data_IF_089533983832
#
_entry.id   IF_089533983832
#
_cell.length_a   1.000
_cell.length_b   1.000
_cell.length_c   1.000
_cell.angle_alpha   90.00
_cell.angle_beta   90.00
_cell.angle_gamma   90.00
#
_symmetry.space_group_name_H-M   'P 1'
#
loop_
_entity.id
_entity.type
_entity.pdbx_description
1 polymer ?
#
# COMPACT_ATOMS: atom_id res chain seq x y z
N UNK A 1 17.12 32.91 -42.83
CA UNK A 1 17.51 32.74 -41.37
C UNK A 1 16.52 32.68 -40.26
N UNK A 2 15.98 31.34 -40.49
CA UNK A 2 14.76 31.00 -39.82
C UNK A 2 14.86 31.52 -38.45
N UNK A 3 14.36 32.43 -37.72
CA UNK A 3 14.13 33.28 -36.39
C UNK A 3 13.12 31.93 -35.52
N UNK A 4 13.95 31.25 -34.88
CA UNK A 4 13.32 30.03 -33.49
C UNK A 4 12.99 31.21 -32.70
N UNK A 5 11.53 31.48 -32.28
CA UNK A 5 10.87 32.32 -31.47
C UNK A 5 10.56 31.23 -30.34
N UNK A 6 11.80 30.94 -29.59
CA UNK A 6 11.70 29.95 -28.34
C UNK A 6 10.60 29.98 -27.23
N UNK A 7 9.91 30.84 -27.43
CA UNK A 7 8.74 31.77 -26.58
C UNK A 7 9.62 31.71 -25.05
N UNK A 8 8.89 31.86 -24.51
CA UNK A 8 9.12 31.52 -22.42
C UNK A 8 9.94 30.62 -22.61
N UNK A 9 11.48 30.70 -22.59
CA UNK A 9 12.12 29.60 -22.22
C UNK A 9 11.95 29.13 -20.78
N UNK A 10 11.51 29.78 -20.02
CA UNK A 10 11.31 29.25 -18.25
C UNK A 10 9.82 28.31 -18.57
N UNK A 11 9.47 28.49 -19.34
CA UNK A 11 7.70 27.62 -19.66
C UNK A 11 7.69 26.28 -20.66
N UNK A 12 9.05 26.93 -21.59
CA UNK A 12 8.97 25.95 -22.26
C UNK A 12 9.85 25.10 -22.71
N UNK A 13 11.20 25.33 -21.48
CA UNK A 13 12.41 24.37 -21.73
C UNK A 13 12.40 23.81 -20.34
N UNK A 14 12.72 25.13 -19.16
CA UNK A 14 12.96 24.73 -18.22
C UNK A 14 11.47 23.87 -17.38
N UNK A 15 10.56 23.86 -17.35
CA UNK A 15 9.42 23.55 -16.55
C UNK A 15 9.44 22.11 -16.93
N UNK A 16 9.27 21.87 -18.65
CA UNK A 16 9.24 20.47 -19.00
C UNK A 16 10.04 19.17 -18.47
N UNK A 17 11.58 19.97 -18.35
CA UNK A 17 12.19 18.94 -17.59
C UNK A 17 12.79 18.59 -16.21
N UNK A 18 11.50 19.45 -15.45
CA UNK A 18 11.60 18.99 -14.48
C UNK A 18 10.30 18.19 -13.42
N UNK A 19 11.04 17.23 -12.74
CA UNK A 19 10.47 16.31 -12.22
C UNK A 19 9.25 17.33 -11.42
N UNK A 20 8.05 15.97 -10.99
CA UNK A 20 7.00 17.26 -9.90
C UNK A 20 7.46 17.90 -8.71
N UNK A 21 8.08 17.58 -7.49
CA UNK A 21 8.53 17.68 -6.53
C UNK A 21 9.18 18.94 -6.86
N UNK A 22 10.48 19.06 -7.81
CA UNK A 22 11.05 20.05 -8.07
C UNK A 22 10.20 21.41 -9.00
N UNK A 23 9.43 20.96 -9.35
CA UNK A 23 8.06 21.71 -9.97
C UNK A 23 7.45 22.89 -8.58
N UNK A 24 7.66 21.51 -7.81
CA UNK A 24 6.49 22.09 -6.72
C UNK A 24 7.34 23.03 -5.91
N UNK A 25 8.39 22.57 -5.70
CA UNK A 25 9.31 23.74 -4.43
C UNK A 25 9.74 24.84 -5.29
N UNK A 26 9.74 25.19 -6.82
CA UNK A 26 10.13 26.18 -7.72
C UNK A 26 9.19 26.99 -7.70
N UNK A 27 7.82 26.47 -7.57
CA UNK A 27 6.89 27.22 -7.22
C UNK A 27 6.86 27.96 -5.91
N UNK A 28 7.21 27.16 -4.96
CA UNK A 28 7.32 27.70 -3.49
C UNK A 28 8.55 28.89 -3.46
N UNK A 29 9.54 28.99 -4.50
CA UNK A 29 10.67 29.51 -4.10
C UNK A 29 9.61 31.77 -4.17
N UNK A 30 9.16 31.49 -5.13
CA UNK A 30 8.82 33.25 -5.20
C UNK A 30 7.19 33.06 -5.79
N UNK A 31 6.59 34.57 -5.56
CA UNK A 31 5.16 34.50 -6.50
C UNK A 31 5.52 34.63 -8.05
N UNK A 32 6.80 35.10 -8.81
CA UNK A 32 6.62 34.56 -10.39
C UNK A 32 6.53 33.45 -10.91
N UNK A 33 7.61 32.57 -9.73
CA UNK A 33 7.38 31.07 -10.81
C UNK A 33 6.06 30.63 -10.12
N UNK A 34 5.83 30.77 -9.16
CA UNK A 34 4.18 30.37 -8.58
C UNK A 34 3.12 30.84 -10.02
N UNK A 35 3.29 31.80 -10.38
CA UNK A 35 2.03 32.66 -11.06
C UNK A 35 2.41 31.57 -12.88
N UNK A 36 3.63 31.29 -13.03
CA UNK A 36 4.39 30.41 -14.02
C UNK A 36 4.05 28.83 -14.28
N UNK A 37 4.45 28.21 -12.75
CA UNK A 37 3.87 26.56 -13.09
C UNK A 37 2.61 26.35 -12.61
N UNK A 38 1.72 26.22 -13.20
CA UNK A 38 0.33 25.43 -13.08
C UNK A 38 0.64 24.03 -12.91
N UNK A 39 -0.91 23.62 -12.55
CA UNK A 39 -1.01 22.55 -11.80
C UNK A 39 -0.51 21.22 -13.21
N UNK A 40 -1.54 21.58 -13.81
CA UNK A 40 -1.33 21.30 -15.36
C UNK A 40 0.10 21.20 -15.80
N UNK A 41 0.81 21.60 -15.96
CA UNK A 41 2.33 21.10 -15.54
C UNK A 41 3.21 20.36 -14.53
N UNK A 42 2.52 20.26 -13.43
CA UNK A 42 2.96 19.12 -12.49
C UNK A 42 2.19 18.24 -12.54
N UNK A 43 0.85 17.73 -13.81
CA UNK A 43 0.19 16.72 -13.68
C UNK A 43 1.04 16.01 -14.85
N UNK A 44 1.66 16.66 -16.03
CA UNK A 44 1.83 16.25 -17.08
C UNK A 44 3.95 16.11 -16.39
N UNK A 45 4.57 16.11 -15.51
CA UNK A 45 5.70 16.18 -14.91
C UNK A 45 5.11 14.53 -14.64
N UNK A 46 4.37 14.56 -13.65
CA UNK A 46 3.87 12.99 -12.86
C UNK A 46 3.55 12.37 -14.01
N UNK A 47 2.73 12.00 -15.24
CA UNK A 47 2.30 11.11 -16.44
C UNK A 47 4.11 10.99 -16.76
N UNK A 48 4.86 11.93 -17.82
CA UNK A 48 6.13 11.90 -17.93
C UNK A 48 6.99 10.33 -17.17
N UNK A 49 6.59 10.95 -16.39
CA UNK A 49 7.87 10.17 -14.84
C UNK A 49 7.09 8.93 -14.70
N UNK A 50 5.76 8.43 -14.18
CA UNK A 50 4.40 7.43 -14.64
C UNK A 50 5.22 6.53 -15.63
N UNK A 51 5.26 7.12 -16.83
CA UNK A 51 5.32 6.41 -18.67
C UNK A 51 7.23 6.07 -18.26
N UNK A 52 8.01 6.92 -18.18
CA UNK A 52 9.68 6.39 -17.85
C UNK A 52 9.52 5.19 -17.03
N UNK A 53 9.20 4.93 -15.86
CA UNK A 53 9.25 3.81 -15.21
C UNK A 53 8.36 2.84 -15.69
N UNK A 54 7.20 2.89 -16.23
CA UNK A 54 6.92 1.69 -17.24
C UNK A 54 7.48 1.39 -18.02
N UNK A 55 7.87 2.33 -18.78
CA UNK A 55 8.70 2.26 -19.95
C UNK A 55 10.37 1.30 -19.53
N UNK A 56 10.65 1.72 -17.94
CA UNK A 56 12.00 0.96 -18.00
C UNK A 56 11.64 -0.61 -17.00
N UNK A 57 10.38 -0.87 -17.14
CA UNK A 57 10.15 -2.15 -16.54
C UNK A 57 9.35 -3.23 -17.70
N UNK A 58 8.69 -2.81 -18.35
CA UNK A 58 7.81 -3.29 -19.35
C UNK A 58 8.76 -3.57 -21.24
N UNK A 59 9.86 -2.52 -20.95
CA UNK A 59 11.03 -2.39 -22.25
C UNK A 59 9.96 -1.95 -23.38
N UNK A 60 10.62 -2.89 -24.55
CA UNK A 60 9.67 -3.14 -25.80
C UNK A 60 8.43 -3.44 -25.71
N UNK A 61 7.68 -3.91 -24.90
CA UNK A 61 6.75 -4.18 -24.55
C UNK A 61 5.89 -3.18 -23.99
N UNK A 62 6.75 -2.02 -23.26
CA UNK A 62 5.35 -1.16 -22.97
C UNK A 62 4.35 -0.65 -23.71
N UNK A 63 4.43 -0.14 -25.27
CA UNK A 63 3.42 0.17 -25.97
C UNK A 63 2.45 -0.46 -25.85
N UNK A 64 2.64 -2.20 -26.32
CA UNK A 64 1.33 -3.21 -26.01
C UNK A 64 0.95 -3.16 -24.70
N UNK A 65 1.43 -3.01 -23.47
CA UNK A 65 1.21 -2.96 -22.05
C UNK A 65 0.00 -1.47 -21.84
N UNK A 66 0.96 -0.95 -22.31
CA UNK A 66 -0.78 0.31 -22.54
C UNK A 66 -1.85 0.33 -23.34
N UNK A 67 -1.72 -0.57 -24.75
CA UNK A 67 -2.61 -1.04 -25.51
C UNK A 67 -3.37 -1.80 -24.57
N UNK A 68 -3.05 -2.99 -23.56
CA UNK A 68 -3.75 -3.67 -23.19
C UNK A 68 -4.73 -2.61 -21.99
N UNK A 69 -3.61 -2.18 -21.31
CA UNK A 69 -4.09 -1.26 -20.16
C UNK A 69 -5.85 -0.65 -20.56
N UNK A 70 -5.65 0.13 -21.85
CA UNK A 70 -6.30 0.94 -22.62
C UNK A 70 -7.70 -0.24 -22.94
N UNK A 71 -7.63 -1.29 -23.46
CA UNK A 71 -8.26 -2.04 -23.84
C UNK A 71 -8.94 -2.94 -22.98
N UNK A 72 -8.92 -2.75 -21.64
CA UNK A 72 -9.25 -3.21 -20.73
C UNK A 72 -9.68 -2.00 -19.43
N UNK A 73 -9.59 -0.82 -19.81
CA UNK A 73 -9.85 0.20 -18.92
C UNK A 73 -9.21 0.33 -17.30
N UNK A 74 -8.41 -0.40 -17.20
CA UNK A 74 -7.34 -0.57 -16.36
C UNK A 74 -6.88 0.44 -15.66
N UNK A 75 -6.79 0.60 -14.29
CA UNK A 75 -6.37 2.31 -13.56
C UNK A 75 -5.11 2.07 -12.86
N UNK A 76 -4.28 2.37 -12.58
CA UNK A 76 -3.12 2.42 -11.74
C UNK A 76 -3.01 3.25 -10.79
N UNK A 77 -3.08 2.79 -9.29
CA UNK A 77 -3.77 3.95 -8.24
C UNK A 77 -2.30 3.38 -6.53
N UNK A 78 -2.21 3.93 -6.06
CA UNK A 78 -1.79 3.81 -4.94
C UNK A 78 -0.16 4.33 -4.64
N UNK A 79 0.37 3.28 -4.20
CA UNK A 79 1.68 3.95 -3.54
C UNK A 79 2.57 4.17 -4.56
N UNK A 80 2.73 3.52 -6.02
CA UNK A 80 3.29 4.04 -7.12
C UNK A 80 3.42 5.52 -7.96
N UNK A 81 2.02 6.16 -7.60
CA UNK A 81 1.74 7.60 -8.10
C UNK A 81 2.38 8.15 -6.96
N UNK A 82 2.28 8.28 -5.83
CA UNK A 82 3.17 9.11 -5.27
C UNK A 82 4.88 8.91 -4.82
N UNK A 83 5.22 7.75 -5.46
CA UNK A 83 6.50 7.67 -5.37
C UNK A 83 6.82 8.64 -6.99
N UNK A 84 6.48 8.50 -8.15
CA UNK A 84 6.96 9.76 -9.07
C UNK A 84 5.98 11.05 -8.64
N UNK A 85 5.24 11.69 -8.03
CA UNK A 85 4.98 13.10 -7.76
C UNK A 85 6.42 13.79 -6.92
N UNK A 86 6.62 12.64 -5.69
CA UNK A 86 8.00 12.70 -4.87
C UNK A 86 9.02 12.37 -5.55
N UNK A 87 9.13 12.01 -7.00
CA UNK A 87 10.82 11.26 -7.41
C UNK A 87 11.19 10.20 -6.93
N UNK A 88 10.66 9.66 -5.70
CA UNK A 88 10.91 8.75 -4.78
C UNK A 88 11.04 7.40 -5.31
N UNK A 89 11.92 6.57 -5.15
CA UNK A 89 12.07 5.33 -5.16
C UNK A 89 11.51 4.07 -4.11
N UNK A 90 11.05 3.79 -4.42
CA UNK A 90 10.86 2.54 -2.58
C UNK A 90 10.52 1.35 -3.00
N UNK A 91 12.26 0.77 -2.42
CA UNK A 91 12.47 -0.85 -2.78
C UNK A 91 10.75 -1.59 -1.74
N UNK A 92 10.51 -2.88 -2.78
CA UNK A 92 9.75 -3.48 -2.41
C UNK A 92 8.26 -3.28 -2.47
N UNK A 93 8.11 -1.83 -3.21
CA UNK A 93 6.61 -1.49 -3.74
C UNK A 93 6.38 -2.23 -4.96
N UNK A 94 5.33 -2.60 -4.74
CA UNK A 94 3.99 -2.70 -6.16
C UNK A 94 3.68 -2.01 -6.62
N UNK A 95 2.80 -2.11 -7.70
CA UNK A 95 2.32 -1.25 -8.80
C UNK A 95 0.81 -1.72 -8.85
N UNK A 96 0.14 -1.15 -8.21
CA UNK A 96 -1.47 -1.75 -8.01
C UNK A 96 -1.78 -1.41 -9.16
N UNK A 97 -2.89 -1.95 -9.79
CA UNK A 97 -3.32 -2.42 -11.01
C UNK A 97 -5.05 -2.51 -11.16
N UNK A 98 -6.29 -1.54 -11.25
CA UNK A 98 -7.02 -2.02 -10.92
C UNK A 98 -7.98 -2.28 -12.09
N UNK A 99 -9.08 -3.18 -11.97
CA UNK A 99 -9.46 -4.05 -13.34
C UNK A 99 -11.00 -4.50 -13.06
N UNK A 100 -11.83 -4.27 -13.89
CA UNK A 100 -13.39 -4.93 -13.20
C UNK A 100 -13.17 -6.39 -12.95
N UNK A 101 -13.82 -6.80 -11.87
CA UNK A 101 -13.47 -8.48 -11.52
C UNK A 101 -14.70 -9.00 -12.70
N UNK A 102 -14.95 -8.91 -13.69
CA UNK A 102 -15.56 -9.75 -14.68
C UNK A 102 -14.23 -9.74 -15.77
N UNK A 103 -13.20 -9.28 -15.61
CA UNK A 103 -11.67 -9.59 -16.45
C UNK A 103 -11.20 -11.03 -15.40
N UNK A 104 -11.24 -11.31 -14.43
CA UNK A 104 -10.94 -12.14 -13.54
C UNK A 104 -11.84 -13.51 -13.91
N UNK A 105 -13.29 -13.23 -14.32
CA UNK A 105 -14.01 -14.81 -14.48
C UNK A 105 -13.49 -15.17 -15.95
N UNK A 106 -13.36 -14.02 -16.68
CA UNK A 106 -12.63 -14.49 -17.69
C UNK A 106 -11.55 -14.96 -18.30
N UNK A 107 -10.72 -14.80 -17.06
CA UNK A 107 -9.19 -15.47 -17.41
C UNK A 107 -9.51 -16.52 -16.70
N UNK A 108 -10.56 -16.87 -15.70
CA UNK A 108 -10.23 -18.21 -15.42
C UNK A 108 -11.44 -19.30 -16.57
N UNK A 109 -12.46 -18.90 -17.27
CA UNK A 109 -12.96 -19.46 -17.71
C UNK A 109 -11.99 -20.22 -18.41
N UNK A 110 -12.16 -21.83 -18.25
CA UNK A 110 -11.29 -23.24 -18.99
C UNK A 110 -11.44 -23.16 -20.27
N UNK A 111 -13.35 -22.83 -20.84
CA UNK A 111 -12.87 -22.89 -22.13
C UNK A 111 -12.44 -21.58 -23.01
N UNK A 112 -11.78 -21.03 -23.06
CA UNK A 112 -10.98 -19.90 -23.44
C UNK A 112 -9.95 -20.24 -23.71
N UNK A 113 -8.99 -21.08 -22.41
CA UNK A 113 -7.80 -21.17 -22.00
C UNK A 113 -7.64 -22.34 -23.14
N UNK A 114 -8.07 -22.86 -24.22
CA UNK A 114 -8.15 -24.85 -24.68
C UNK A 114 -8.05 -24.09 -26.22
N UNK A 115 -9.09 -22.82 -26.20
CA UNK A 115 -8.84 -22.49 -28.04
C UNK A 115 -7.77 -21.68 -28.39
N UNK A 116 -7.18 -21.16 -27.18
CA UNK A 116 -5.95 -20.12 -27.91
C UNK A 116 -4.27 -20.80 -27.64
N UNK A 117 -4.81 -21.77 -27.06
CA UNK A 117 -3.21 -23.15 -26.71
C UNK A 117 -3.24 -23.90 -27.98
N UNK A 118 -4.18 -24.39 -28.83
CA UNK A 118 -4.83 -25.62 -29.54
C UNK A 118 -4.25 -24.86 -30.83
N UNK A 119 -4.98 -23.69 -31.27
CA UNK A 119 -4.92 -22.92 -32.53
C UNK A 119 -3.76 -22.64 -32.48
N UNK A 120 -2.51 -22.61 -32.49
CA UNK A 120 -1.25 -22.14 -32.22
C UNK A 120 -0.26 -23.10 -33.02
N UNK A 121 -0.79 -23.99 -32.73
CA UNK A 121 -0.02 -25.31 -33.12
C UNK A 121 -0.43 -26.24 -34.86
N UNK A 122 -1.05 -25.46 -35.13
CA UNK A 122 -1.60 -26.39 -36.65
C UNK A 122 -1.64 -25.45 -37.85
N UNK A 123 -1.21 -24.38 -37.81
CA UNK A 123 -0.49 -23.61 -39.02
C UNK A 123 0.90 -23.31 -39.25
N UNK A 124 1.47 -25.04 -39.52
CA UNK A 124 2.53 -24.71 -40.44
C UNK A 124 2.23 -24.33 -41.91
N UNK A 125 1.88 -23.72 -42.50
CA UNK A 125 1.72 -22.94 -43.64
C UNK A 125 2.09 -21.58 -44.11
N UNK A 126 2.93 -21.19 -44.77
CA UNK A 126 3.44 -20.22 -45.47
C UNK A 126 2.58 -19.11 -45.67
N UNK A 127 3.04 -17.74 -45.62
CA UNK A 127 2.66 -16.71 -46.25
C UNK A 127 1.29 -15.80 -44.95
N UNK A 128 2.05 -14.77 -44.29
CA UNK A 128 1.83 -13.28 -44.43
C UNK A 128 1.90 -13.07 -43.05
N UNK A 129 2.61 -11.57 -43.33
CA UNK A 129 2.81 -10.59 -41.90
C UNK A 129 1.92 -9.70 -42.14
N UNK A 130 0.71 -10.51 -41.39
CA UNK A 130 -0.62 -9.49 -41.05
C UNK A 130 0.00 -9.90 -39.39
N UNK A 131 0.47 -8.92 -38.91
CA UNK A 131 0.32 -8.41 -37.66
C UNK A 131 -1.15 -8.29 -37.00
N UNK A 132 -1.88 -9.28 -36.65
CA UNK A 132 -3.46 -9.67 -36.30
C UNK A 132 -2.21 -8.84 -35.24
N UNK A 133 -3.30 -7.81 -34.94
CA UNK A 133 -2.94 -6.72 -33.33
C UNK A 133 -4.37 -6.98 -32.68
N UNK A 134 -4.35 -8.22 -32.63
CA UNK A 134 -5.64 -8.76 -31.70
C UNK A 134 -5.49 -8.00 -30.29
N UNK A 135 -5.80 -6.70 -30.34
CA UNK A 135 -5.50 -5.93 -28.99
C UNK A 135 -6.23 -6.86 -27.87
N UNK A 136 -5.30 -7.74 -27.09
CA UNK A 136 -6.79 -8.32 -25.78
C UNK A 136 -6.82 -7.20 -25.45
N UNK A 137 -8.53 -7.23 -25.29
CA UNK A 137 -8.77 -6.01 -24.44
C UNK A 137 -8.63 -6.53 -23.04
N UNK A 138 -8.08 -7.70 -22.23
CA UNK A 138 -7.70 -8.21 -21.08
C UNK A 138 -6.75 -8.25 -21.00
N UNK A 139 -6.20 -7.10 -20.23
CA UNK A 139 -4.46 -7.07 -19.52
C UNK A 139 -4.19 -8.41 -19.22
N UNK A 140 -4.99 -9.33 -18.41
CA UNK A 140 -4.58 -10.23 -17.51
C UNK A 140 -3.75 -11.64 -18.63
N UNK A 141 -4.86 -11.14 -19.59
CA UNK A 141 -4.23 -12.39 -20.78
C UNK A 141 -3.04 -11.78 -21.32
N UNK A 142 -2.97 -10.93 -21.31
CA UNK A 142 -1.86 -10.28 -22.10
C UNK A 142 -0.64 -10.39 -21.60
N UNK A 143 -0.83 -10.07 -19.67
CA UNK A 143 0.49 -10.56 -19.30
C UNK A 143 1.12 -11.73 -18.86
N UNK A 144 0.03 -12.80 -19.22
CA UNK A 144 0.52 -14.39 -19.25
C UNK A 144 0.63 -14.73 -20.73
N UNK A 145 0.05 -14.35 -21.68
CA UNK A 145 0.93 -14.07 -22.89
C UNK A 145 2.28 -13.55 -23.16
N UNK A 146 2.58 -12.75 -22.87
CA UNK A 146 3.92 -12.32 -22.38
C UNK A 146 5.26 -13.13 -21.76
N UNK A 147 4.11 -13.94 -20.41
CA UNK A 147 4.97 -15.18 -20.29
C UNK A 147 5.45 -14.59 -18.77
N UNK A 148 4.92 -13.37 -18.40
CA UNK A 148 5.34 -12.60 -17.03
C UNK A 148 5.37 -14.06 -15.83
N UNK A 149 5.94 -13.81 -14.79
CA UNK A 149 5.87 -15.00 -14.12
C UNK A 149 4.57 -14.31 -12.95
N UNK A 150 3.20 -15.36 -12.82
CA UNK A 150 2.40 -15.49 -11.99
C UNK A 150 3.32 -16.20 -10.69
N UNK A 151 2.76 -14.84 -9.93
CA UNK A 151 3.57 -15.41 -8.56
C UNK A 151 2.71 -15.80 -7.23
N UNK A 152 1.08 -15.55 -7.42
CA UNK A 152 0.07 -15.58 -6.39
C UNK A 152 -1.22 -15.01 -7.08
N UNK A 153 -2.09 -16.23 -6.56
CA UNK A 153 -3.37 -15.75 -7.01
C UNK A 153 -4.29 -15.85 -5.64
N UNK A 154 -5.40 -15.02 -4.89
CA UNK A 154 -5.98 -15.01 -4.10
C UNK A 154 -7.41 -14.92 -4.26
N UNK A 155 -8.25 -15.50 -4.04
CA UNK A 155 -9.69 -15.51 -3.87
C UNK A 155 -10.23 -14.81 -2.53
N UNK A 156 -10.96 -13.69 -2.39
CA UNK A 156 -11.31 -13.24 -1.57
C UNK A 156 -10.25 -12.37 -0.62
N UNK A 157 -10.04 -10.72 -0.63
CA UNK A 157 -8.98 -9.67 0.34
C UNK A 157 -9.83 -8.72 0.52
N UNK A 158 -9.59 -9.32 2.23
CA UNK A 158 -10.11 -8.39 3.64
C UNK A 158 -12.20 -9.11 3.67
N UNK A 159 -11.96 -9.93 3.46
CA UNK A 159 -13.39 -10.68 3.56
C UNK A 159 -14.50 -10.14 2.47
N UNK A 160 -14.09 -9.72 1.36
CA UNK A 160 -14.80 -9.41 0.41
C UNK A 160 -14.19 -10.24 -0.55
N UNK A 161 -15.10 -10.28 -1.63
CA UNK A 161 -15.06 -11.54 -2.93
C UNK A 161 -14.28 -9.85 -3.72
N UNK A 162 -12.53 -9.77 -3.49
CA UNK A 162 -11.72 -9.29 -4.26
C UNK A 162 -10.84 -10.64 -4.95
N UNK A 163 -10.73 -10.15 -6.46
CA UNK A 163 -9.55 -10.98 -6.72
C UNK A 163 -8.20 -10.46 -7.09
N UNK A 164 -7.24 -11.13 -6.45
CA UNK A 164 -5.79 -10.79 -6.91
C UNK A 164 -5.40 -11.57 -7.24
N UNK A 165 -4.51 -10.73 -8.29
CA UNK A 165 -3.49 -11.87 -9.41
C UNK A 165 -1.83 -10.96 -8.98
N UNK A 166 -0.71 -11.55 -8.98
CA UNK A 166 0.06 -10.60 -8.85
C UNK A 166 1.50 -11.24 -9.76
N UNK A 167 1.68 -10.76 -10.61
CA UNK A 167 2.50 -11.28 -11.78
C UNK A 167 3.96 -10.29 -11.02
N UNK A 168 4.94 -11.14 -11.63
CA UNK A 168 6.22 -10.14 -11.68
C UNK A 168 7.25 -9.97 -13.30
N UNK A 169 7.41 -8.54 -13.02
CA UNK A 169 7.72 -8.08 -14.42
C UNK A 169 9.52 -7.82 -13.91
N UNK A 170 10.09 -8.65 -14.23
CA UNK A 170 12.03 -8.60 -14.16
C UNK A 170 12.24 -8.71 -12.53
N UNK A 171 11.92 -7.46 -11.78
CA UNK A 171 12.08 -7.39 -10.89
C UNK A 171 11.03 -6.49 -9.61
N UNK A 172 10.03 -6.31 -10.58
CA UNK A 172 9.24 -5.44 -10.46
C UNK A 172 7.66 -6.08 -9.82
N UNK A 173 7.01 -5.83 -8.32
CA UNK A 173 5.41 -6.55 -8.79
C UNK A 173 4.39 -5.85 -9.17
N UNK A 174 3.65 -6.66 -9.36
CA UNK A 174 2.54 -5.74 -10.70
C UNK A 174 1.01 -6.87 -9.87
N UNK A 175 0.27 -5.69 -9.07
CA UNK A 175 -0.65 -6.20 -8.48
C UNK A 175 -2.06 -5.89 -9.54
N UNK A 176 -2.87 -7.04 -9.76
CA UNK A 176 -3.54 -6.36 -10.12
C UNK A 176 -5.22 -6.79 -9.24
N UNK A 177 -6.24 -5.99 -9.19
CA UNK A 177 -6.95 -5.98 -8.04
C UNK A 177 -8.02 -5.53 -8.80
N UNK A 178 -9.27 -6.69 -8.37
CA UNK A 178 -10.68 -7.25 -9.36
C UNK A 178 -11.69 -6.28 -8.39
N UNK A 179 -12.18 -5.20 -8.81
CA UNK A 179 -13.27 -4.69 -8.25
C UNK A 179 -14.97 -4.44 -8.91
N UNK A 180 -16.01 -4.63 -8.48
CA UNK A 180 -17.28 -4.92 -8.69
C UNK A 180 -17.63 -3.49 -9.50
N UNK A 181 -16.97 -2.84 -9.12
CA UNK A 181 -17.51 -1.60 -9.57
C UNK A 181 -17.26 -1.04 -11.04
N UNK A 182 -18.49 -0.28 -11.91
CA UNK A 182 -17.98 0.00 -13.12
C UNK A 182 -16.98 1.50 -13.39
N UNK A 183 -17.16 2.02 -12.37
CA UNK A 183 -16.29 3.64 -11.84
C UNK A 183 -14.90 3.03 -10.75
N UNK A 184 -13.95 2.37 -11.44
CA UNK A 184 -12.94 1.86 -10.71
C UNK A 184 -12.27 2.92 -10.04
N UNK A 185 -12.25 4.35 -10.74
CA UNK A 185 -11.95 5.67 -10.31
C UNK A 185 -12.45 6.26 -8.54
N UNK A 186 -13.95 5.97 -8.84
CA UNK A 186 -14.61 6.42 -7.57
C UNK A 186 -14.56 5.50 -6.45
N UNK A 187 -14.43 3.87 -6.79
CA UNK A 187 -14.11 3.13 -5.92
C UNK A 187 -12.76 3.70 -5.20
N UNK A 188 -11.63 3.37 -5.99
CA UNK A 188 -10.51 4.36 -5.34
C UNK A 188 -10.59 5.20 -4.16
N UNK A 189 -11.42 6.10 -4.72
CA UNK A 189 -10.78 7.55 -4.16
C UNK A 189 -12.33 7.10 -2.75
N UNK A 190 -13.23 6.06 -2.30
CA UNK A 190 -14.06 5.97 -1.31
C UNK A 190 -13.80 5.00 -0.43
N UNK A 191 -12.62 3.61 -1.34
CA UNK A 191 -12.43 2.59 -0.62
C UNK A 191 -10.95 2.97 0.13
N UNK A 192 -10.25 3.66 -0.18
CA UNK A 192 -8.40 3.91 0.18
C UNK A 192 -8.79 4.39 1.77
N UNK A 193 -8.01 3.95 3.01
CA UNK A 193 -7.75 3.88 4.04
C UNK A 193 -7.01 5.64 4.24
N UNK A 194 -6.06 5.73 3.49
CA UNK A 194 -5.35 7.09 3.34
C UNK A 194 -5.02 7.80 2.17
N UNK A 195 -5.31 9.32 2.22
CA UNK A 195 -5.63 10.03 1.25
C UNK A 195 -4.82 10.11 0.48
N UNK A 196 -3.62 9.91 0.58
CA UNK A 196 -2.23 9.94 -0.10
C UNK A 196 -2.46 9.31 -1.41
N UNK A 197 -3.47 7.87 -1.12
CA UNK A 197 -2.90 7.05 -1.81
C UNK A 197 -4.23 6.96 -2.96
N UNK A 198 -5.57 7.92 -2.38
CA UNK A 198 -6.45 8.04 -3.59
C UNK A 198 -6.14 8.89 -4.84
N UNK A 199 -5.24 8.49 -5.32
CA UNK A 199 -4.65 8.85 -7.02
C UNK A 199 -4.81 7.93 -7.80
N UNK A 200 -5.29 8.11 -8.65
CA UNK A 200 -5.51 7.28 -10.07
C UNK A 200 -5.16 7.35 -11.42
N UNK A 201 -4.64 6.59 -12.15
CA UNK A 201 -4.07 6.70 -13.26
C UNK A 201 -4.71 6.21 -14.34
N UNK A 202 -5.43 6.68 -16.04
CA UNK A 202 -5.86 5.88 -16.98
C UNK A 202 -5.30 5.77 -18.04
N UNK A 203 -4.95 5.16 -19.16
CA UNK A 203 -4.60 5.01 -20.33
C UNK A 203 -5.70 5.71 -20.96
N UNK A 204 -6.37 6.64 -20.96
CA UNK A 204 -7.42 6.77 -21.93
C UNK A 204 -7.43 7.62 -23.51
N UNK A 205 -6.64 8.54 -24.02
CA UNK A 205 -6.40 8.46 -24.82
C UNK A 205 -5.60 8.18 -26.01
N UNK A 206 -5.12 8.53 -27.28
CA UNK A 206 -3.73 7.93 -28.15
C UNK A 206 -2.91 8.59 -27.28
N UNK A 207 -2.89 10.36 -26.90
CA UNK A 207 -2.04 10.92 -25.81
C UNK A 207 -2.34 11.18 -24.53
N UNK A 208 -1.24 10.95 -23.62
CA UNK A 208 -1.31 10.83 -22.38
C UNK A 208 -1.58 12.13 -21.81
N UNK A 209 -3.32 12.65 -21.67
CA UNK A 209 -3.36 14.05 -21.39
C UNK A 209 -3.33 14.38 -19.78
N UNK A 210 -4.17 15.19 -19.14
CA UNK A 210 -3.91 15.84 -18.05
C UNK A 210 -5.33 15.28 -17.21
N UNK A 211 -6.02 15.08 -18.06
CA UNK A 211 -7.38 14.20 -17.99
C UNK A 211 -7.06 12.99 -17.38
N UNK A 212 -6.13 12.20 -17.53
CA UNK A 212 -5.68 10.47 -17.41
C UNK A 212 -5.19 10.55 -16.11
N UNK A 213 -5.22 11.50 -15.25
CA UNK A 213 -4.30 11.21 -13.63
C UNK A 213 -5.50 12.24 -12.70
N UNK A 214 -5.87 11.62 -12.17
CA UNK A 214 -6.55 12.13 -10.97
C UNK A 214 -5.53 12.18 -9.38
N UNK A 215 -5.16 13.37 -8.51
CA UNK A 215 -4.48 12.95 -7.80
C UNK A 215 -5.03 13.58 -6.73
N UNK A 216 -5.69 13.04 -5.69
CA UNK A 216 -6.58 13.72 -4.81
C UNK A 216 -5.52 14.77 -3.37
N UNK A 217 -5.95 15.77 -3.34
CA UNK A 217 -4.98 16.61 -2.44
C UNK A 217 -3.76 16.48 -2.72
N UNK A 218 -2.94 16.94 -3.72
CA UNK A 218 -1.44 17.23 -3.89
C UNK A 218 -0.81 17.84 -3.25
N UNK A 219 -1.32 18.85 -3.04
CA UNK A 219 -0.68 19.78 -1.66
C UNK A 219 0.09 18.76 -0.17
N UNK A 220 -1.00 17.66 -0.01
CA UNK A 220 -0.55 16.86 1.07
C UNK A 220 0.63 16.03 0.48
N UNK A 221 0.56 15.51 -0.61
CA UNK A 221 1.26 14.52 -0.52
C UNK A 221 2.86 15.07 -0.87
N UNK A 222 3.11 16.39 -1.70
CA UNK A 222 4.40 16.98 -1.16
C UNK A 222 4.87 17.76 0.08
N UNK A 223 3.83 18.04 0.84
CA UNK A 223 4.00 18.25 2.21
C UNK A 223 4.13 16.81 2.90
N UNK A 224 4.00 15.78 2.73
CA UNK A 224 3.89 14.49 3.19
C UNK A 224 3.23 14.37 4.50
N UNK A 225 1.64 14.89 4.11
CA UNK A 225 0.34 15.01 5.31
C UNK A 225 0.16 13.98 4.79
N UNK A 226 -0.90 12.93 5.95
CA UNK A 226 -2.29 12.17 5.40
C UNK A 226 -3.49 12.04 6.44
N UNK A 227 -3.91 11.01 6.20
CA UNK A 227 -4.83 10.79 7.76
C UNK A 227 -4.63 9.98 7.96
N UNK A 228 -4.96 9.09 9.49
CA UNK A 228 -4.97 8.03 10.31
C UNK A 228 -6.31 7.64 10.19
N UNK A 229 -6.92 7.00 9.85
CA UNK A 229 -8.61 6.83 10.12
C UNK A 229 -9.00 5.21 9.78
N UNK A 230 -8.16 4.28 10.61
CA UNK A 230 -8.66 3.01 10.57
C UNK A 230 -10.29 2.44 10.19
N UNK A 231 -10.56 2.47 9.29
CA UNK A 231 -11.73 2.06 8.83
C UNK A 231 -11.87 0.85 8.94
N UNK A 232 -10.74 -0.36 8.56
CA UNK A 232 -11.44 -1.92 8.65
C UNK A 232 -10.39 -2.57 9.14
N UNK A 233 -9.52 -3.46 8.68
CA UNK A 233 -8.30 -4.26 9.03
C UNK A 233 -7.16 -3.36 9.70
N UNK A 234 -7.29 -3.26 11.12
CA UNK A 234 -6.73 -2.77 12.00
C UNK A 234 -4.94 -2.95 11.43
N UNK A 235 -4.71 -4.47 11.03
CA UNK A 235 -3.43 -5.13 11.07
C UNK A 235 -3.03 -4.30 10.08
N UNK A 236 -3.67 -4.11 8.82
CA UNK A 236 -3.27 -3.62 7.42
C UNK A 236 -2.97 -1.86 7.73
N UNK A 237 -3.74 -1.47 8.59
CA UNK A 237 -3.46 0.33 8.16
C UNK A 237 -2.27 0.42 9.68
N UNK A 238 -2.01 -0.52 10.21
CA UNK A 238 -0.73 -0.74 10.80
C UNK A 238 0.66 -0.65 9.90
N UNK A 239 0.54 -1.75 9.67
CA UNK A 239 1.55 -1.84 8.77
C UNK A 239 1.49 -0.44 7.91
N UNK A 240 0.66 -0.54 7.06
CA UNK A 240 0.55 0.59 6.43
C UNK A 240 0.94 2.09 6.68
N UNK A 241 0.48 2.55 7.80
CA UNK A 241 1.00 3.29 8.61
C UNK A 241 2.37 3.57 8.71
N UNK A 242 3.27 2.33 9.35
CA UNK A 242 4.42 2.03 9.57
C UNK A 242 5.09 2.40 7.62
N UNK A 243 4.79 1.81 7.37
CA UNK A 243 5.10 2.05 5.42
C UNK A 243 5.53 3.62 5.14
N UNK A 244 4.21 4.18 5.31
CA UNK A 244 4.69 5.57 4.89
C UNK A 244 5.33 6.70 6.23
N UNK A 245 4.94 6.39 7.48
CA UNK A 245 5.97 7.36 8.38
C UNK A 245 7.27 7.40 8.24
N UNK A 246 7.85 6.04 8.32
CA UNK A 246 9.02 5.56 7.76
C UNK A 246 9.31 6.49 6.52
N UNK A 247 9.03 6.64 5.93
CA UNK A 247 8.95 7.47 4.28
C UNK A 247 8.52 8.98 4.86
N UNK A 248 8.83 9.25 5.99
CA UNK A 248 8.67 11.07 6.18
C UNK A 248 7.09 11.72 6.73
N UNK A 249 5.77 10.74 6.15
CA UNK A 249 5.11 11.19 5.91
C UNK A 249 4.53 11.34 7.94
N UNK A 250 3.70 12.59 8.02
CA UNK A 250 2.66 12.84 9.53
C UNK A 250 1.64 12.56 9.14
N UNK A 251 0.91 11.86 10.30
CA UNK A 251 -0.34 11.58 10.06
C UNK A 251 -1.36 12.96 11.27
N UNK A 252 -2.35 12.42 10.45
CA UNK A 252 -3.56 13.34 11.07
C UNK A 252 -4.79 12.49 11.50
N UNK A 253 -5.81 12.93 12.34
CA UNK A 253 -6.82 12.57 12.34
C UNK A 253 -7.64 13.00 11.35
N UNK A 254 -8.98 12.03 11.44
CA UNK A 254 -9.50 11.84 9.92
C UNK A 254 -10.50 13.17 9.66
N UNK A 255 -10.66 14.42 10.74
CA UNK A 255 -10.89 15.78 10.14
C UNK A 255 -9.70 16.67 10.10
N UNK A 256 -8.28 16.18 9.84
CA UNK A 256 -7.33 16.95 10.18
C UNK A 256 -6.80 17.92 10.96
N UNK A 257 -7.48 17.91 12.38
CA UNK A 257 -7.52 18.73 13.41
C UNK A 257 -6.35 18.76 14.51
N UNK A 258 -6.25 17.33 14.49
CA UNK A 258 -5.07 16.81 15.39
C UNK A 258 -4.08 15.92 14.99
N UNK A 259 -2.95 15.96 15.03
CA UNK A 259 -1.79 15.44 14.70
C UNK A 259 -1.33 14.32 15.52
N UNK A 260 -1.07 13.42 14.50
CA UNK A 260 -0.80 11.44 15.28
C UNK A 260 0.37 12.03 15.69
N UNK A 261 0.46 11.63 17.17
CA UNK A 261 1.81 11.55 18.34
C UNK A 261 2.34 10.06 18.45
N UNK A 262 3.58 9.67 18.79
CA UNK A 262 3.56 8.52 19.54
C UNK A 262 2.32 8.61 20.92
N UNK A 263 2.02 9.58 21.47
CA UNK A 263 1.67 9.54 23.00
C UNK A 263 -0.04 9.08 22.44
N UNK A 264 -0.64 9.77 21.59
CA UNK A 264 -2.47 9.85 21.20
C UNK A 264 -2.74 8.71 19.88
N UNK A 265 -1.91 7.88 19.15
CA UNK A 265 -2.12 7.07 18.10
C UNK A 265 -2.57 6.05 18.97
N UNK A 266 -2.43 5.89 20.28
CA UNK A 266 -3.21 4.75 20.79
C UNK A 266 -4.57 4.78 21.11
N UNK A 267 -4.92 5.87 21.29
CA UNK A 267 -6.63 6.45 21.28
C UNK A 267 -7.17 6.16 19.99
N UNK A 268 -6.16 6.81 19.34
CA UNK A 268 -6.78 6.83 17.36
C UNK A 268 -7.28 5.30 17.12
N UNK A 269 -6.66 4.03 17.47
CA UNK A 269 -6.98 2.65 17.08
C UNK A 269 -7.60 2.15 18.17
N UNK A 270 -7.54 2.64 19.56
CA UNK A 270 -8.35 2.02 20.38
C UNK A 270 -7.73 0.65 21.07
N UNK A 271 -6.75 1.00 20.93
CA UNK A 271 -5.53 -0.64 21.57
C UNK A 271 -5.13 0.43 23.20
N UNK A 272 -5.15 -0.39 24.17
CA UNK A 272 -5.38 0.14 25.73
C UNK A 272 -3.48 -0.35 26.12
N UNK A 273 -2.90 0.48 26.41
CA UNK A 273 -1.72 0.01 27.12
C UNK A 273 -1.74 -0.37 28.69
N UNK A 274 -1.52 -1.50 28.96
CA UNK A 274 -1.77 -1.62 30.53
C UNK A 274 -0.60 -2.70 30.82
N UNK A 275 -0.05 -1.72 32.21
CA UNK A 275 0.64 -2.01 33.07
C UNK A 275 0.90 -3.34 33.90
N UNK A 276 1.94 -4.14 33.65
CA UNK A 276 2.27 -5.27 34.50
C UNK A 276 3.22 -5.28 35.48
N UNK A 277 3.07 -5.57 36.84
CA UNK A 277 3.76 -6.10 37.80
C UNK A 277 4.44 -7.81 37.85
N UNK A 278 6.08 -6.97 38.27
CA UNK A 278 6.23 -8.82 38.49
C UNK A 278 5.89 -9.31 39.53
N UNK A 279 5.59 -10.86 39.62
CA UNK A 279 5.07 -11.78 41.03
C UNK A 279 6.10 -12.50 41.40
N UNK A 280 7.09 -11.98 42.37
CA UNK A 280 8.23 -12.78 42.89
C UNK A 280 9.16 -12.74 42.10
N UNK A 281 9.50 -12.26 41.25
CA UNK A 281 10.50 -11.92 40.45
C UNK A 281 11.11 -10.69 40.04
N UNK A 282 12.23 -10.57 39.38
CA UNK A 282 12.89 -8.70 39.05
C UNK A 282 12.34 -9.17 37.91
N UNK A 283 12.17 -7.80 38.06
CA UNK A 283 12.50 -7.07 35.93
C UNK A 283 13.34 -7.85 34.72
N UNK A 284 14.45 -7.74 35.35
CA UNK A 284 15.48 -8.43 34.94
C UNK A 284 14.68 -10.03 34.03
N UNK A 285 14.22 -10.58 35.07
CA UNK A 285 14.00 -12.34 34.65
C UNK A 285 12.93 -11.94 34.13
N UNK A 286 11.66 -11.07 34.43
CA UNK A 286 10.47 -11.31 33.68
C UNK A 286 10.91 -10.78 31.99
N UNK A 287 11.78 -9.60 32.09
CA UNK A 287 12.01 -9.47 30.61
C UNK A 287 12.64 -11.13 29.82
N UNK A 288 13.42 -12.03 30.26
CA UNK A 288 13.62 -12.70 30.14
C UNK A 288 12.54 -13.77 29.41
N UNK A 289 11.72 -13.87 30.34
CA UNK A 289 11.01 -14.99 30.24
C UNK A 289 10.04 -13.98 28.95
N UNK A 290 9.76 -12.29 29.11
CA UNK A 290 8.91 -12.39 27.56
C UNK A 290 9.43 -12.73 26.44
N UNK A 291 11.10 -12.89 26.35
CA UNK A 291 11.92 -12.56 25.05
C UNK A 291 12.17 -14.43 24.85
N UNK A 292 11.56 -15.16 25.82
CA UNK A 292 11.70 -17.08 25.40
C UNK A 292 10.67 -17.46 24.50
N UNK A 293 10.46 -18.62 24.13
CA UNK A 293 9.54 -18.90 23.58
C UNK A 293 8.20 -19.68 24.17
N UNK A 294 7.82 -19.12 24.94
CA UNK A 294 6.41 -19.44 26.18
C UNK A 294 5.25 -18.89 25.37
N UNK A 295 4.21 -19.82 25.71
CA UNK A 295 2.57 -19.86 26.05
C UNK A 295 2.29 -18.82 27.02
N UNK A 296 1.62 -17.27 26.96
CA UNK A 296 1.51 -16.83 28.00
C UNK A 296 -0.73 -16.50 28.06
N UNK A 297 -0.73 -17.11 28.74
CA UNK A 297 -2.12 -16.84 29.12
C UNK A 297 -2.43 -15.97 30.59
N UNK A 298 -3.73 -14.88 30.14
CA UNK A 298 -4.75 -14.58 31.47
C UNK A 298 -5.29 -14.94 31.94
N UNK A 299 -5.63 -15.59 33.25
CA UNK A 299 -6.76 -15.63 34.26
C UNK A 299 -7.07 -14.58 35.11
N UNK A 300 -8.38 -13.61 34.73
CA UNK A 300 -8.40 -12.14 36.27
C UNK A 300 -7.19 -11.22 35.52
N UNK A 301 -6.10 -11.00 36.79
CA UNK A 301 -5.10 -10.20 36.46
C UNK A 301 -4.20 -10.68 37.03
N UNK A 302 -3.92 -12.02 36.64
CA UNK A 302 -2.81 -12.92 36.76
C UNK A 302 -2.49 -13.14 35.21
N UNK A 303 -1.18 -12.44 34.92
CA UNK A 303 -0.05 -13.51 34.17
C UNK A 303 0.45 -14.40 34.06
N UNK A 304 -0.22 -15.99 33.40
CA UNK A 304 0.69 -16.83 34.15
C UNK A 304 1.52 -17.56 32.05
N UNK A 305 2.64 -18.06 32.27
CA UNK A 305 3.43 -18.50 31.64
C UNK A 305 3.35 -20.06 31.50
N UNK A 306 3.33 -20.68 30.39
CA UNK A 306 3.45 -22.06 30.48
C UNK A 306 5.03 -22.79 29.91
N UNK A 307 5.63 -23.42 30.88
CA UNK A 307 6.98 -23.81 31.12
C UNK A 307 6.45 -25.31 30.84
N UNK A 308 7.74 -26.23 30.04
CA UNK A 308 7.53 -27.68 29.91
C UNK A 308 6.82 -29.11 30.50
N UNK A 309 6.38 -28.63 32.19
CA UNK A 309 4.87 -29.39 32.57
C UNK A 309 4.93 -28.13 33.44
N UNK A 310 4.22 -26.95 33.57
CA UNK A 310 3.84 -26.48 35.07
C UNK A 310 3.17 -24.84 34.52
N UNK A 311 2.44 -24.56 34.45
CA UNK A 311 2.07 -22.91 34.23
C UNK A 311 2.66 -22.05 35.59
N UNK A 312 3.08 -21.20 35.30
CA UNK A 312 4.08 -19.92 36.34
C UNK A 312 3.25 -18.65 36.69
N UNK A 313 2.59 -18.48 37.34
CA UNK A 313 2.38 -16.99 38.27
C UNK A 313 3.40 -16.24 37.52
N UNK A 314 3.66 -14.77 36.97
CA UNK A 314 4.98 -14.23 36.59
C UNK A 314 4.28 -12.65 36.61
N UNK A 315 3.32 -11.73 35.99
CA UNK A 315 2.73 -11.04 36.32
C UNK A 315 1.44 -10.33 36.75
N UNK A 316 0.98 -9.45 37.45
CA UNK A 316 -0.08 -9.09 37.91
C UNK A 316 -0.14 -7.62 37.28
N UNK A 317 -1.57 -7.86 36.76
CA UNK A 317 -2.21 -6.49 36.11
C UNK A 317 -2.82 -5.36 36.73
N UNK A 318 -2.06 -4.25 36.65
CA UNK A 318 -2.75 -2.89 37.10
C UNK A 318 -4.07 -2.57 36.63
N UNK A 319 -4.80 -1.97 37.42
CA UNK A 319 -6.41 -1.38 37.11
C UNK A 319 -7.26 -1.76 36.38
N UNK A 320 -7.24 -3.08 36.18
CA UNK A 320 -7.77 -4.37 34.91
C UNK A 320 -8.04 -5.52 35.20
N UNK A 321 -8.96 -6.09 34.74
CA UNK A 321 -9.34 -7.82 34.69
C UNK A 321 -9.80 -8.05 33.18
N UNK A 322 -8.77 -8.96 33.23
CA UNK A 322 -9.05 -9.70 31.50
C UNK A 322 -9.87 -10.68 31.98
N UNK A 323 -10.80 -11.00 31.25
CA UNK A 323 -11.29 -12.30 31.03
C UNK A 323 -10.21 -13.81 30.19
N UNK A 324 -10.42 -14.74 30.87
CA UNK A 324 -9.24 -15.91 30.22
C UNK A 324 -9.15 -15.91 28.89
N UNK A 325 -7.76 -15.16 28.46
CA UNK A 325 -7.41 -14.75 27.27
C UNK A 325 -6.19 -14.85 26.82
N UNK A 326 -5.65 -15.39 25.14
CA UNK A 326 -4.57 -15.38 24.86
C UNK A 326 -3.52 -14.64 24.76
N UNK A 327 -2.40 -14.33 25.57
CA UNK A 327 -1.02 -13.46 25.57
C UNK A 327 -0.18 -13.78 24.50
N UNK A 328 0.38 -13.22 23.73
CA UNK A 328 1.32 -13.94 22.57
C UNK A 328 2.37 -12.16 22.43
N UNK A 329 3.70 -12.67 22.34
CA UNK A 329 5.17 -12.27 22.14
C UNK A 329 4.80 -10.85 20.53
N UNK A 330 4.96 -10.15 20.96
CA UNK A 330 5.26 -8.73 19.63
C UNK A 330 6.27 -9.87 18.34
N UNK A 331 7.16 -10.62 18.78
CA UNK A 331 7.76 -11.28 17.94
C UNK A 331 7.38 -12.74 16.89
N UNK A 332 6.34 -13.16 17.37
CA UNK A 332 5.82 -14.57 16.54
C UNK A 332 5.33 -14.65 14.93
N UNK A 333 5.10 -13.24 15.15
CA UNK A 333 4.68 -13.52 13.23
C UNK A 333 4.93 -12.83 12.21
N UNK A 334 6.82 -12.45 12.59
CA UNK A 334 7.27 -11.65 11.12
C UNK A 334 6.60 -10.14 10.91
N UNK A 335 5.38 -9.18 11.87
CA UNK A 335 4.70 -8.66 11.75
C UNK A 335 5.00 -7.10 11.88
N UNK A 336 4.96 -6.52 11.16
CA UNK A 336 5.55 -5.09 11.89
C UNK A 336 4.97 -4.21 13.01
N UNK A 337 5.29 -4.54 14.58
CA UNK A 337 4.88 -4.14 15.70
C UNK A 337 4.74 -2.77 15.89
N UNK A 338 3.53 -2.01 16.39
CA UNK A 338 3.01 -0.37 15.92
C UNK A 338 3.76 -0.30 17.53
N UNK A 339 3.84 -0.31 18.51
CA UNK A 339 4.42 -0.29 19.79
C UNK A 339 5.92 -0.46 19.72
N UNK A 340 6.23 -1.63 18.99
CA UNK A 340 8.29 -1.35 19.27
C UNK A 340 8.48 -0.57 18.12
N UNK A 341 7.92 0.08 16.84
CA UNK A 341 8.45 1.02 16.25
C UNK A 341 8.56 2.06 16.60
N UNK A 342 7.59 2.40 17.98
CA UNK A 342 7.51 3.53 18.71
C UNK A 342 8.53 3.69 19.56
N UNK A 343 8.53 2.69 20.35
CA UNK A 343 9.35 1.98 21.82
C UNK A 343 10.45 1.08 21.95
N UNK A 344 11.04 1.18 20.63
CA UNK A 344 12.26 -0.23 20.71
C UNK A 344 12.75 -0.17 21.58
N UNK A 345 13.54 -1.90 21.83
CA UNK A 345 13.59 -1.95 23.25
C UNK A 345 12.40 -2.19 24.62
N UNK A 346 11.46 -1.65 24.29
CA UNK A 346 10.73 -1.81 25.21
C UNK A 346 10.11 -3.33 25.38
N UNK A 347 10.15 -4.18 26.61
CA UNK A 347 9.32 -5.70 26.64
C UNK A 347 8.23 -5.07 26.69
N UNK A 348 7.00 -5.94 25.62
CA UNK A 348 6.21 -6.29 25.83
C UNK A 348 5.03 -7.43 24.80
N UNK A 349 3.65 -7.44 25.53
CA UNK A 349 2.70 -8.61 24.98
C UNK A 349 2.05 -7.92 24.47
N UNK A 350 1.01 -8.87 23.64
CA UNK A 350 -0.29 -8.48 22.70
C UNK A 350 -1.24 -9.37 23.41
N UNK A 351 -2.68 -8.95 23.48
CA UNK A 351 -3.80 -9.50 23.73
C UNK A 351 -4.01 -9.73 22.22
N UNK A 352 -4.34 -11.06 21.87
CA UNK A 352 -5.32 -11.92 20.66
C UNK A 352 -6.74 -11.47 20.88
N UNK A 353 -7.09 -11.09 19.47
CA UNK A 353 -8.53 -11.06 19.41
C UNK A 353 -9.46 -12.02 18.98
N UNK A 354 -9.14 -13.18 20.07
CA UNK A 354 -9.76 -14.50 19.85
C UNK A 354 -11.52 -14.45 19.78
N UNK A 355 -12.26 -13.50 18.95
CA UNK A 355 -13.59 -13.79 18.66
C UNK A 355 -15.04 -13.59 19.85
N UNK A 356 -13.77 -12.76 21.18
CA UNK A 356 -15.00 -11.65 21.97
C UNK A 356 -14.91 -10.68 21.54
N UNK A 357 -16.57 -9.92 21.25
CA UNK A 357 -16.91 -9.07 20.57
C UNK A 357 -16.77 -8.05 21.21
N UNK A 358 -15.91 -8.06 22.70
CA UNK A 358 -16.23 -6.38 23.03
C UNK A 358 -14.65 -6.69 24.00
N UNK A 359 -13.60 -7.37 23.66
CA UNK A 359 -11.93 -7.29 24.27
C UNK A 359 -11.36 -6.20 23.40
N UNK A 360 -10.94 -5.06 23.79
CA UNK A 360 -9.97 -3.79 23.46
C UNK A 360 -8.73 -4.66 23.02
N UNK A 361 -8.36 -4.50 22.42
CA UNK A 361 -6.68 -4.76 21.44
C UNK A 361 -6.12 -4.27 22.77
N UNK A 362 -4.71 -5.17 23.27
CA UNK A 362 -3.85 -4.29 24.31
C UNK A 362 -2.52 -4.44 23.79
N UNK A 363 -1.93 -3.82 24.49
CA UNK A 363 -0.41 -4.15 24.99
C UNK A 363 -0.26 -4.05 26.08
N UNK A 364 0.51 -5.06 26.63
CA UNK A 364 1.11 -5.30 28.09
C UNK A 364 2.65 -4.67 27.80
N UNK A 365 2.52 -4.06 29.41
CA UNK A 365 4.39 -3.62 29.70
C UNK A 365 4.48 -3.25 30.85
N UNK A 366 5.29 -3.55 31.16
CA UNK A 366 6.06 -3.42 32.66
C UNK A 366 5.62 -2.55 32.91
N UNK A 367 5.31 -2.11 34.41
CA UNK A 367 5.17 -0.90 34.72
C UNK A 367 6.06 0.20 35.33
N UNK A 368 7.47 -0.05 35.04
CA UNK A 368 8.45 0.38 35.25
C UNK A 368 9.20 0.99 33.77
N UNK A 369 7.79 0.87 32.78
CA UNK A 369 8.09 1.58 31.36
C UNK A 369 6.97 2.95 32.05
N UNK A 370 7.51 4.38 31.29
CA UNK A 370 7.17 5.58 31.15
C UNK A 370 6.76 6.11 29.85
N UNK A 371 6.09 6.48 29.36
CA UNK A 371 5.97 7.91 28.33
C UNK A 371 7.07 8.81 28.28
N UNK A 372 7.65 8.90 28.00
CA UNK A 372 8.44 10.24 27.81
C UNK A 372 7.63 11.25 26.76
#
# INVERSE_FOLDING_TARGET
MDIVLLGDLFVNVIVPILIPIDLYHLAQTCKSCQKKIKISHVKKSVINEINRRLYNIFNDDFDDFKSAMRGSGAIISGSFIIQCILGEYWRDSDIDIYVNTKMFEDFHNPNHMTYDFLNKKSEDSDLSEHEDSVSDANILKYMTRKNYFLEHTALNYDGLPAYIIDFKVHKTKIQFIGVPERNIVMHIINNYDFDICKNAYKFDDIFDGETNLFIYRLNDIFCRCTNFAPKSNLERNIKRYLKYHRRGFNFYSYNKDNMITRSNIWDQININIIKMTPIRKTYRECRSIMSKDYEFTCCEDIIMYKDTCHAKNIFKLQDTKLLDTYIYRCHNNGFDCLFDYHYPNICHLHLSHMEQKNLTNAVLVLDDFYFE
#
